data_IF_981327161041
#
_entry.id   IF_981327161041
#
_cell.length_a   1.000
_cell.length_b   1.000
_cell.length_c   1.000
_cell.angle_alpha   90.00
_cell.angle_beta   90.00
_cell.angle_gamma   90.00
#
_symmetry.space_group_name_H-M   'P 1'
#
loop_
_entity.id
_entity.type
_entity.pdbx_description
1 polymer ?
#
# COMPACT_ATOMS: atom_id res chain seq x y z
N UNK A 1 5.51 -23.43 -7.19
CA UNK A 1 4.94 -21.62 -6.39
C UNK A 1 3.80 -21.49 -6.43
N UNK A 2 2.62 -21.79 -5.07
CA UNK A 2 1.54 -20.74 -5.64
C UNK A 2 1.26 -19.42 -5.96
N UNK A 3 1.04 -19.19 -7.30
CA UNK A 3 1.21 -18.41 -7.87
C UNK A 3 0.18 -17.40 -7.05
N UNK A 4 -0.23 -15.73 -7.60
CA UNK A 4 -1.17 -15.02 -6.99
C UNK A 4 -2.88 -15.56 -7.10
N UNK A 5 -3.49 -15.24 -5.88
CA UNK A 5 -4.94 -15.91 -5.74
C UNK A 5 -5.40 -14.75 -6.77
N UNK A 6 -5.92 -15.26 -8.01
CA UNK A 6 -6.81 -14.12 -9.20
C UNK A 6 -7.68 -14.11 -8.66
N UNK A 7 -8.24 -12.67 -9.05
CA UNK A 7 -9.24 -12.10 -8.47
C UNK A 7 -9.64 -11.45 -7.03
N UNK A 8 -8.32 -12.21 -6.16
CA UNK A 8 -8.47 -11.32 -4.15
C UNK A 8 -7.35 -10.40 -4.61
N UNK A 9 -8.31 -9.02 -4.00
CA UNK A 9 -6.84 -8.07 -3.50
C UNK A 9 -7.07 -7.60 -2.00
N UNK A 10 -6.23 -7.85 -1.34
CA UNK A 10 -6.06 -6.94 0.08
C UNK A 10 -5.89 -5.89 -0.17
N UNK A 11 -6.72 -4.95 0.54
CA UNK A 11 -7.04 -3.39 0.24
C UNK A 11 -6.60 -3.24 1.97
N UNK A 12 -5.86 -2.28 2.28
CA UNK A 12 -5.43 -1.94 3.82
C UNK A 12 -5.70 -0.19 3.79
N UNK A 13 -6.69 0.34 4.97
CA UNK A 13 -6.15 1.70 5.14
C UNK A 13 -4.29 1.94 5.71
N UNK A 14 -3.97 2.61 6.15
CA UNK A 14 -2.63 3.36 6.49
C UNK A 14 -2.71 3.24 7.88
N UNK A 15 -3.44 4.31 8.33
CA UNK A 15 -3.04 4.87 9.62
C UNK A 15 -4.02 3.98 10.89
N UNK A 16 -2.94 3.62 11.55
CA UNK A 16 -3.97 2.75 12.77
C UNK A 16 -4.36 1.32 12.39
N UNK A 17 -3.74 1.22 10.95
CA UNK A 17 -3.79 -0.62 10.25
C UNK A 17 -2.49 -1.36 10.19
N UNK A 18 -2.04 -0.41 9.36
CA UNK A 18 -0.39 -0.76 8.76
C UNK A 18 0.46 0.32 9.86
N UNK A 19 0.37 1.07 10.24
CA UNK A 19 0.96 1.45 11.26
C UNK A 19 0.69 2.50 12.72
N UNK A 20 1.37 2.59 13.41
CA UNK A 20 0.70 2.87 14.80
C UNK A 20 0.45 4.40 14.03
N UNK A 21 -0.42 4.78 14.58
CA UNK A 21 -1.28 6.51 14.25
C UNK A 21 0.03 7.69 14.55
N UNK A 22 -0.03 8.03 13.45
CA UNK A 22 1.08 8.97 12.85
C UNK A 22 2.55 8.91 13.29
N UNK A 23 3.00 7.30 13.01
CA UNK A 23 3.87 6.88 13.20
C UNK A 23 4.58 6.31 11.90
N UNK A 24 5.83 6.03 11.40
CA UNK A 24 5.84 5.00 10.34
C UNK A 24 6.09 3.47 10.61
N UNK A 25 5.66 2.78 9.96
CA UNK A 25 5.27 1.43 9.46
C UNK A 25 6.90 0.45 10.01
N UNK A 26 6.52 -0.37 11.26
CA UNK A 26 7.99 -1.00 11.49
C UNK A 26 8.06 -1.98 10.52
N UNK A 27 9.63 -2.52 10.45
CA UNK A 27 10.61 -3.64 9.86
C UNK A 27 9.61 -4.27 9.82
N UNK A 28 9.01 -5.02 10.63
CA UNK A 28 8.31 -6.51 11.07
C UNK A 28 7.44 -6.46 10.31
N UNK A 29 6.28 -4.94 10.07
CA UNK A 29 5.29 -5.14 9.12
C UNK A 29 5.51 -4.61 7.77
N UNK A 30 6.48 -4.27 7.45
CA UNK A 30 7.17 -4.04 6.02
C UNK A 30 7.67 -5.07 5.28
N UNK A 31 8.04 -6.50 5.64
CA UNK A 31 8.53 -7.30 5.77
C UNK A 31 7.64 -8.48 5.10
N UNK A 32 6.35 -8.42 6.41
CA UNK A 32 5.07 -9.41 6.53
C UNK A 32 4.17 -8.72 5.26
N UNK A 33 4.13 -7.36 4.38
CA UNK A 33 3.51 -6.77 3.36
C UNK A 33 3.97 -6.80 2.26
N UNK A 34 5.53 -7.32 1.97
CA UNK A 34 6.25 -8.05 1.18
C UNK A 34 6.50 -9.40 0.91
N UNK A 35 6.34 -10.06 1.68
CA UNK A 35 6.00 -11.47 2.24
C UNK A 35 3.90 -12.08 1.47
N UNK A 36 3.24 -10.83 1.90
CA UNK A 36 1.80 -11.13 1.45
C UNK A 36 1.64 -10.68 -0.03
N UNK A 37 2.80 -9.58 -0.58
CA UNK A 37 2.51 -9.05 -2.03
C UNK A 37 2.85 -10.69 -3.30
N UNK A 38 3.53 -11.48 -2.08
CA UNK A 38 3.92 -12.54 -3.26
C UNK A 38 2.73 -13.82 -3.38
N UNK A 39 2.13 -13.36 -2.72
CA UNK A 39 0.53 -15.00 -2.77
C UNK A 39 -1.08 -14.11 -2.94
N UNK A 40 -0.70 -12.75 -2.66
CA UNK A 40 -2.18 -11.70 -3.21
C UNK A 40 -1.70 -10.68 -3.82
N UNK A 41 -2.27 -10.07 -4.29
CA UNK A 41 -2.81 -8.47 -4.70
C UNK A 41 -2.93 -7.60 -3.59
N UNK A 42 -1.91 -6.88 -3.47
CA UNK A 42 -1.68 -5.52 -2.24
C UNK A 42 -2.24 -4.60 -2.59
N UNK A 43 -2.98 -3.95 -1.91
CA UNK A 43 -3.36 -2.23 -1.84
C UNK A 43 -3.48 -1.19 -0.85
N UNK A 44 -2.99 -0.51 -0.59
CA UNK A 44 -3.33 0.88 0.37
C UNK A 44 -4.07 1.98 -0.27
N UNK A 45 -5.29 2.43 0.88
CA UNK A 45 -6.07 3.47 0.75
C UNK A 45 -5.61 4.43 1.64
N UNK A 46 -5.65 5.62 1.45
CA UNK A 46 -5.68 6.31 2.88
C UNK A 46 -6.60 7.86 2.32
N UNK A 47 -6.96 8.74 3.42
CA UNK A 47 -7.19 10.08 2.99
C UNK A 47 -6.82 11.17 2.82
N UNK A 48 -5.06 10.80 3.26
CA UNK A 48 -4.24 11.85 3.08
C UNK A 48 -3.72 11.76 1.93
N UNK A 49 -3.06 13.05 1.29
CA UNK A 49 -2.19 13.18 -0.03
C UNK A 49 -0.93 11.72 0.20
N UNK A 50 -0.63 11.59 -1.12
CA UNK A 50 0.64 10.72 -1.51
C UNK A 50 1.76 11.00 -0.60
N UNK A 51 2.18 12.31 -0.17
CA UNK A 51 3.05 12.32 0.63
C UNK A 51 3.01 12.08 2.07
N UNK A 52 2.37 12.25 3.07
CA UNK A 52 1.67 12.01 3.75
C UNK A 52 1.77 10.27 4.11
N UNK A 53 1.28 9.52 2.88
CA UNK A 53 1.58 8.32 2.62
C UNK A 53 2.97 7.38 2.83
N UNK A 54 3.52 8.42 2.26
CA UNK A 54 4.77 7.94 1.75
C UNK A 54 5.78 8.29 2.70
N UNK A 55 5.77 9.05 4.30
CA UNK A 55 5.58 9.24 5.01
C UNK A 55 5.84 8.54 5.97
N UNK A 56 4.69 7.80 5.86
CA UNK A 56 4.19 6.37 6.83
C UNK A 56 4.62 5.09 6.29
N UNK A 57 4.95 5.21 5.10
CA UNK A 57 5.12 3.86 4.42
C UNK A 57 6.36 3.76 3.69
N UNK A 58 7.21 4.70 3.65
CA UNK A 58 8.56 5.35 2.86
C UNK A 58 8.14 5.29 1.45
N UNK A 59 9.32 6.12 1.28
CA UNK A 59 9.32 6.88 -0.25
C UNK A 59 9.48 5.77 -1.66
N UNK A 60 9.46 4.54 -1.43
CA UNK A 60 8.94 3.48 -2.83
C UNK A 60 7.26 2.84 -2.35
N UNK A 61 6.57 3.70 -1.93
CA UNK A 61 5.30 2.90 -1.67
C UNK A 61 4.47 2.76 -3.00
N UNK A 62 4.63 3.58 -4.02
CA UNK A 62 3.84 3.50 -5.08
C UNK A 62 4.66 2.20 -5.60
N UNK A 63 5.58 1.39 -5.34
CA UNK A 63 6.39 0.25 -6.07
C UNK A 63 5.92 -0.87 -5.02
N UNK A 64 6.37 -0.38 -4.00
CA UNK A 64 6.18 -1.61 -2.49
C UNK A 64 4.85 -2.10 -2.78
N UNK A 65 3.68 -1.47 -3.06
CA UNK A 65 2.36 -2.54 -3.55
C UNK A 65 1.86 -2.23 -4.97
N UNK A 66 0.80 -2.86 -5.39
CA UNK A 66 0.60 -2.85 -6.46
C UNK A 66 -0.46 -2.29 -6.80
N UNK A 67 -1.49 -1.61 -5.89
CA UNK A 67 -2.27 -0.43 -5.68
C UNK A 67 -1.60 0.45 -4.73
N UNK A 68 -1.80 1.56 -4.76
CA UNK A 68 -1.84 2.73 -4.03
C UNK A 68 -2.76 3.75 -4.41
N UNK A 69 -3.50 4.33 -3.18
CA UNK A 69 -4.97 4.98 -3.05
C UNK A 69 -4.70 5.79 -2.30
N UNK A 70 -4.52 7.51 -2.60
CA UNK A 70 -4.51 8.76 -2.02
C UNK A 70 -5.59 9.13 -2.06
N UNK A 71 -6.01 10.05 -1.27
CA UNK A 71 -7.40 11.04 -0.72
C UNK A 71 -8.51 10.33 -1.65
N UNK A 72 -8.16 9.07 -0.06
CA UNK A 72 -9.66 8.20 -0.89
C UNK A 72 -10.10 7.82 -2.20
N UNK A 73 -8.71 7.65 -3.03
CA UNK A 73 -9.07 7.11 -4.69
C UNK A 73 -8.75 8.35 -5.55
N UNK A 74 -8.89 9.46 -5.11
CA UNK A 74 -8.91 10.25 -6.21
C UNK A 74 -7.92 10.66 -6.72
N UNK A 75 -6.51 9.91 -6.20
CA UNK A 75 -5.00 9.83 -6.78
C UNK A 75 -4.79 8.40 -6.78
N UNK A 76 -4.53 7.65 -7.90
CA UNK A 76 -4.34 6.04 -7.81
C UNK A 76 -3.46 5.78 -8.69
N UNK A 77 -2.33 5.22 -8.43
CA UNK A 77 -1.62 4.42 -8.48
C UNK A 77 -1.72 3.14 -8.98
N UNK A 78 -0.83 1.97 -10.45
CA UNK A 78 -1.36 0.43 -10.32
C UNK A 78 0.23 0.30 -10.56
N UNK A 79 0.85 -0.11 -10.02
CA UNK A 79 1.76 -0.89 -10.65
C UNK A 79 3.46 -0.06 -10.67
N UNK A 80 3.32 1.25 -9.92
CA UNK A 80 4.46 2.08 -10.01
C UNK A 80 3.93 3.19 -10.90
N UNK A 81 2.67 3.17 -11.83
CA UNK A 81 1.95 4.04 -12.96
C UNK A 81 0.79 4.46 -12.23
N UNK A 82 0.40 6.00 -12.51
CA UNK A 82 -0.76 6.91 -12.02
C UNK A 82 -1.34 6.78 -12.69
N UNK A 83 -2.95 6.07 -12.25
CA UNK A 83 -4.03 5.92 -13.07
C UNK A 83 -5.37 6.87 -13.22
N UNK A 84 -5.33 7.48 -11.92
CA UNK A 84 -6.10 8.53 -11.87
C UNK A 84 -5.79 9.57 -11.07
N UNK A 85 -6.07 11.06 -11.43
CA UNK A 85 -5.58 12.51 -10.84
C UNK A 85 -7.18 13.37 -11.31
#
# INVERSE_FOLDING_TARGET
MVGRTPGLIALFDVDGTLTVPRNVISQKMLEFMKELRKVVTVGVVGGSDLVKISEQLGKSVITDYDYVFAENGLVAYKNGEEIVS
#
